data_IF_092086674579
#
_entry.id   IF_092086674579
#
_cell.length_a   1.000
_cell.length_b   1.000
_cell.length_c   1.000
_cell.angle_alpha   90.00
_cell.angle_beta   90.00
_cell.angle_gamma   90.00
#
_symmetry.space_group_name_H-M   'P 1'
#
loop_
_entity.id
_entity.type
_entity.pdbx_description
1 polymer ?
#
# COMPACT_ATOMS: atom_id res chain seq x y z
N UNK A 1 26.18 -15.74 -13.55
CA UNK A 1 24.85 -16.55 -13.36
C UNK A 1 24.32 -16.02 -12.21
N UNK A 2 24.86 -15.21 -11.27
CA UNK A 2 24.08 -14.73 -10.23
C UNK A 2 22.95 -13.13 -10.45
N UNK A 3 23.34 -12.64 -11.37
CA UNK A 3 22.69 -11.26 -11.99
C UNK A 3 21.20 -12.25 -12.29
N UNK A 4 21.54 -12.84 -13.02
CA UNK A 4 19.84 -13.55 -13.42
C UNK A 4 19.18 -14.55 -12.50
N UNK A 5 19.90 -15.21 -11.66
CA UNK A 5 18.99 -15.85 -10.38
C UNK A 5 18.41 -14.94 -9.60
N UNK A 6 19.01 -13.83 -9.51
CA UNK A 6 18.87 -12.66 -8.49
C UNK A 6 17.77 -12.30 -9.24
N UNK A 7 17.50 -11.96 -10.25
CA UNK A 7 16.35 -10.77 -11.18
C UNK A 7 15.43 -11.78 -11.10
N UNK A 8 15.22 -12.97 -10.87
CA UNK A 8 14.27 -14.03 -11.46
C UNK A 8 13.90 -14.54 -10.06
N UNK A 9 14.64 -14.46 -9.21
CA UNK A 9 14.05 -14.65 -7.51
C UNK A 9 13.32 -13.50 -6.78
N UNK A 10 14.21 -12.16 -7.19
CA UNK A 10 13.44 -10.67 -6.95
C UNK A 10 11.62 -10.61 -7.69
N UNK A 11 12.11 -10.87 -8.65
CA UNK A 11 10.78 -10.96 -9.79
C UNK A 11 9.64 -11.95 -9.21
N UNK A 12 10.13 -13.41 -9.09
CA UNK A 12 9.27 -14.33 -7.96
C UNK A 12 8.37 -13.52 -7.03
N UNK A 13 9.43 -13.26 -5.82
CA UNK A 13 9.19 -12.98 -4.38
C UNK A 13 7.71 -11.79 -4.85
N UNK A 14 7.81 -10.97 -5.72
CA UNK A 14 7.30 -9.81 -6.22
C UNK A 14 5.82 -10.13 -6.59
N UNK A 15 5.93 -11.60 -7.38
CA UNK A 15 4.52 -11.61 -8.24
C UNK A 15 3.70 -12.47 -7.11
N UNK A 16 4.61 -13.66 -6.05
CA UNK A 16 3.51 -13.77 -4.85
C UNK A 16 3.08 -13.12 -3.88
N UNK A 17 3.73 -12.04 -3.83
CA UNK A 17 3.23 -10.61 -2.84
C UNK A 17 2.29 -10.17 -3.74
N UNK A 18 1.58 -9.82 -4.60
CA UNK A 18 1.34 -9.35 -5.85
C UNK A 18 0.17 -9.71 -5.93
N UNK A 19 0.02 -11.37 -6.04
CA UNK A 19 -1.23 -12.00 -6.44
C UNK A 19 -1.78 -12.39 -4.57
N UNK A 20 -1.07 -12.37 -4.00
CA UNK A 20 -1.38 -12.89 -2.51
C UNK A 20 -2.53 -11.50 -2.23
N UNK A 21 -3.95 -12.11 -1.54
CA UNK A 21 -5.07 -10.92 -1.27
C UNK A 21 -4.92 -10.30 0.05
N UNK A 22 -4.04 -9.27 -0.15
CA UNK A 22 -3.62 -8.09 0.66
C UNK A 22 -4.45 -7.05 0.86
N UNK A 23 -4.58 -6.31 2.16
CA UNK A 23 -5.32 -4.89 2.15
C UNK A 23 -5.28 -4.49 0.60
N UNK A 24 -4.55 -3.82 0.08
CA UNK A 24 -4.48 -3.50 -1.12
C UNK A 24 -5.62 -3.74 -1.95
N UNK A 25 -5.64 -4.92 -2.32
CA UNK A 25 -6.28 -6.00 -3.32
C UNK A 25 -7.94 -5.76 -2.62
N UNK A 26 -7.98 -5.54 -1.60
CA UNK A 26 -9.34 -5.53 -0.73
C UNK A 26 -9.71 -4.43 -1.17
N UNK A 27 -9.02 -3.49 -1.09
CA UNK A 27 -9.80 -2.00 -1.17
C UNK A 27 -9.85 -1.64 -2.40
N UNK A 28 -9.45 -2.08 -3.74
CA UNK A 28 -9.61 -1.83 -4.92
C UNK A 28 -10.99 -2.97 -5.34
N UNK A 29 -10.99 -4.03 -4.98
CA UNK A 29 -12.25 -4.72 -5.18
C UNK A 29 -13.71 -4.27 -4.39
N UNK A 30 -13.13 -3.58 -3.23
CA UNK A 30 -14.56 -2.93 -2.39
C UNK A 30 -15.17 -1.73 -3.30
N UNK A 31 -13.73 -1.11 -3.77
CA UNK A 31 -13.81 0.33 -3.82
C UNK A 31 -14.54 0.50 -5.51
N UNK A 32 -14.25 -1.13 -6.40
CA UNK A 32 -14.70 -1.28 -7.48
C UNK A 32 -16.21 -1.12 -7.54
N UNK A 33 -16.61 -2.10 -6.42
CA UNK A 33 -17.80 -2.57 -5.96
C UNK A 33 -18.59 -2.15 -5.77
N UNK A 34 -18.61 -1.27 -4.54
CA UNK A 34 -19.33 0.16 -3.59
C UNK A 34 -19.36 1.16 -4.88
N UNK A 35 -18.42 1.68 -5.11
CA UNK A 35 -18.71 2.79 -6.09
C UNK A 35 -18.46 2.94 -7.78
N UNK A 36 -17.71 2.42 -8.21
CA UNK A 36 -17.26 1.95 -9.61
C UNK A 36 -16.23 1.82 -9.92
N UNK A 37 -16.48 0.74 -11.30
CA UNK A 37 -14.82 0.68 -12.16
C UNK A 37 -13.96 1.48 -12.15
N UNK A 38 -14.12 2.83 -12.55
CA UNK A 38 -13.48 3.55 -12.69
C UNK A 38 -12.54 4.20 -11.49
N UNK A 39 -13.43 4.12 -10.36
CA UNK A 39 -12.78 4.62 -9.08
C UNK A 39 -11.73 3.53 -8.90
N UNK A 40 -12.16 1.83 -8.89
CA UNK A 40 -11.38 1.16 -8.55
C UNK A 40 -9.97 0.85 -9.42
N UNK A 41 -9.95 1.64 -10.53
CA UNK A 41 -8.53 2.00 -11.55
C UNK A 41 -7.97 2.97 -10.92
N UNK A 42 -8.58 4.37 -10.74
CA UNK A 42 -7.85 5.28 -10.28
C UNK A 42 -7.49 4.86 -8.74
N UNK A 43 -7.79 3.65 -7.50
CA UNK A 43 -7.15 3.05 -6.73
C UNK A 43 -6.11 2.88 -7.04
N UNK A 44 -6.30 2.11 -7.89
CA UNK A 44 -4.81 1.04 -8.36
C UNK A 44 -3.79 1.93 -8.51
N UNK A 45 -4.42 2.68 -9.44
CA UNK A 45 -3.03 3.78 -9.94
C UNK A 45 -2.51 4.39 -8.78
N UNK A 46 -3.03 4.99 -7.83
CA UNK A 46 -2.25 5.72 -6.50
C UNK A 46 -1.79 4.91 -5.74
N UNK A 47 -2.15 3.53 -5.83
CA UNK A 47 -1.41 2.31 -4.86
C UNK A 47 0.24 2.11 -5.66
N UNK A 48 -0.41 2.25 -7.12
CA UNK A 48 0.98 1.76 -7.93
C UNK A 48 2.10 3.00 -7.94
N UNK A 49 1.78 4.20 -7.89
CA UNK A 49 2.66 5.22 -7.73
C UNK A 49 3.04 5.32 -6.14
N UNK A 50 2.63 4.96 -5.43
CA UNK A 50 2.76 5.15 -4.02
C UNK A 50 4.04 3.80 -3.90
N UNK A 51 3.98 2.57 -4.35
CA UNK A 51 4.74 1.71 -4.98
C UNK A 51 6.09 1.85 -5.48
N UNK A 52 6.39 2.70 -6.56
CA UNK A 52 7.16 3.63 -7.63
C UNK A 52 7.63 3.95 -6.53
N UNK A 53 7.40 5.09 -5.47
CA UNK A 53 8.48 5.96 -4.86
C UNK A 53 8.99 5.31 -4.12
N UNK A 54 7.80 4.57 -3.40
CA UNK A 54 9.07 3.37 -2.45
C UNK A 54 10.24 2.92 -3.36
N UNK A 55 10.09 2.42 -4.53
CA UNK A 55 11.19 1.87 -4.89
C UNK A 55 12.25 2.68 -5.63
N UNK A 56 11.47 3.69 -5.74
CA UNK A 56 12.74 4.87 -6.15
C UNK A 56 13.35 5.54 -4.54
N UNK A 57 13.08 5.81 -3.89
CA UNK A 57 13.81 5.84 -2.28
C UNK A 57 14.71 4.45 -2.34
N UNK A 58 14.01 3.41 -2.17
CA UNK A 58 15.32 2.40 -2.34
C UNK A 58 16.48 2.68 -3.25
N UNK A 59 16.27 2.86 -4.66
CA UNK A 59 17.17 3.25 -5.54
C UNK A 59 18.27 4.66 -4.74
N UNK A 60 17.33 5.45 -3.97
CA UNK A 60 18.33 6.84 -3.11
C UNK A 60 19.21 6.22 -2.50
N UNK A 61 19.14 5.12 -1.74
CA UNK A 61 19.86 4.45 -0.39
C UNK A 61 18.90 4.65 0.99
N UNK A 62 17.31 4.49 0.76
CA UNK A 62 16.32 3.97 1.92
C UNK A 62 17.31 3.39 2.69
N UNK A 63 18.17 2.04 2.40
CA UNK A 63 18.69 1.44 2.89
C UNK A 63 19.59 1.52 3.95
N UNK A 64 20.51 2.77 3.26
CA UNK A 64 21.74 3.53 4.10
C UNK A 64 21.18 3.88 4.86
N UNK A 65 19.99 5.15 5.08
CA UNK A 65 19.21 5.28 6.09
C UNK A 65 19.25 4.71 7.40
N UNK A 66 18.51 3.74 7.02
CA UNK A 66 18.27 2.74 8.07
C UNK A 66 19.07 2.17 8.66
N UNK A 67 19.98 1.93 8.07
CA UNK A 67 21.55 1.25 8.28
C UNK A 67 22.08 2.13 9.62
N UNK A 68 22.51 3.16 8.80
CA UNK A 68 23.10 4.50 9.42
C UNK A 68 22.19 5.02 11.01
N UNK A 69 20.95 4.81 11.10
CA UNK A 69 20.01 5.68 12.28
C UNK A 69 19.54 4.29 12.47
N UNK A 70 20.04 3.23 13.23
CA UNK A 70 18.93 2.36 13.94
C UNK A 70 17.48 2.69 14.87
N UNK A 71 17.87 3.91 15.24
CA UNK A 71 16.30 3.94 16.46
C UNK A 71 15.34 4.43 15.08
N UNK A 72 15.42 5.20 13.43
CA UNK A 72 15.06 4.75 12.85
C UNK A 72 14.23 3.78 12.44
N UNK A 73 14.83 2.59 12.14
CA UNK A 73 14.94 1.70 11.69
C UNK A 73 13.96 1.11 12.86
N UNK A 74 14.41 0.73 13.56
CA UNK A 74 13.51 0.33 15.06
C UNK A 74 11.94 0.92 15.18
N UNK A 75 11.77 2.38 15.12
CA UNK A 75 10.77 3.01 15.39
C UNK A 75 9.59 2.64 14.04
N UNK A 76 10.18 2.47 12.69
CA UNK A 76 9.48 1.97 11.62
C UNK A 76 9.21 0.57 11.63
N UNK A 77 9.73 -0.19 12.25
CA UNK A 77 9.00 -1.56 12.63
C UNK A 77 8.02 -1.80 13.65
N UNK A 78 8.29 -0.88 14.60
CA UNK A 78 7.23 -0.98 15.69
C UNK A 78 5.85 -0.42 15.83
N UNK A 79 6.39 0.72 15.16
CA UNK A 79 4.92 1.58 14.77
C UNK A 79 4.16 0.59 13.39
N UNK A 80 5.24 0.47 12.37
CA UNK A 80 4.65 -0.30 11.44
C UNK A 80 3.68 -1.49 11.65
N UNK A 81 4.33 -2.11 12.58
CA UNK A 81 3.82 -3.44 13.25
C UNK A 81 2.26 -3.53 13.25
N UNK A 82 2.61 -2.38 14.57
CA UNK A 82 0.93 -1.55 15.77
C UNK A 82 0.23 -1.22 14.04
N UNK A 83 0.96 -0.60 13.44
CA UNK A 83 -0.32 -0.32 12.46
C UNK A 83 -0.97 -1.30 11.66
N UNK A 84 -0.14 -1.77 11.02
CA UNK A 84 -0.84 -3.39 10.47
C UNK A 84 -1.81 -4.32 11.02
N UNK A 85 -1.41 -4.19 12.53
CA UNK A 85 -2.29 -4.89 13.62
C UNK A 85 -3.68 -4.37 13.59
N UNK A 86 -3.43 -2.97 13.54
CA UNK A 86 -4.85 -2.51 13.68
C UNK A 86 -5.66 -2.30 12.36
N UNK A 87 -4.92 -2.16 11.27
CA UNK A 87 -5.66 -2.14 9.79
C UNK A 87 -6.42 -3.69 9.70
N UNK A 88 -5.70 -4.86 10.11
CA UNK A 88 -6.04 -6.38 10.36
C UNK A 88 -6.61 -6.32 10.98
N UNK A 89 -7.32 -5.59 12.56
CA UNK A 89 -7.90 -6.01 12.79
C UNK A 89 -9.75 -4.67 12.68
N UNK A 90 -8.95 -3.90 12.05
CA UNK A 90 -9.92 -3.34 11.12
C UNK A 90 -10.90 -3.92 10.07
N UNK A 91 -10.12 -4.58 9.22
CA UNK A 91 -10.63 -5.22 8.23
C UNK A 91 -11.08 -6.70 8.86
N UNK A 92 -10.65 -7.23 9.90
CA UNK A 92 -11.44 -8.49 10.16
C UNK A 92 -12.80 -7.90 10.80
N UNK A 93 -13.04 -6.59 12.07
CA UNK A 93 -14.33 -6.17 12.68
C UNK A 93 -14.84 -5.72 11.30
N UNK A 94 -14.68 -5.08 10.49
CA UNK A 94 -15.25 -4.11 9.14
C UNK A 94 -15.69 -5.15 8.44
N UNK A 95 -15.41 -6.19 8.10
CA UNK A 95 -15.96 -6.88 7.12
C UNK A 95 -17.55 -7.05 6.91
N UNK A 96 -17.88 -6.60 8.04
CA UNK A 96 -19.80 -6.50 8.07
C UNK A 96 -20.48 -5.15 7.86
N UNK A 97 -19.54 -4.16 8.00
CA UNK A 97 -19.73 -2.79 7.56
C UNK A 97 -19.32 -2.32 6.24
N UNK A 98 -20.71 -2.03 5.28
CA UNK A 98 -20.59 -1.27 4.44
C UNK A 98 -19.39 -0.23 4.37
N UNK A 99 -18.40 -0.25 3.80
CA UNK A 99 -17.60 1.44 3.67
C UNK A 99 -18.67 2.20 3.09
N UNK A 100 -19.58 2.47 4.43
CA UNK A 100 -20.42 3.41 3.71
C UNK A 100 -18.91 4.50 3.89
N UNK A 101 -18.71 4.91 2.38
CA UNK A 101 -18.26 5.97 2.28
C UNK A 101 -19.76 6.91 2.21
N UNK A 102 -19.72 7.78 3.28
CA UNK A 102 -20.28 8.75 3.58
C UNK A 102 -20.96 9.71 2.70
N UNK A 103 -21.62 9.40 2.04
CA UNK A 103 -22.05 10.69 1.26
C UNK A 103 -21.97 11.62 1.81
N UNK A 104 -20.63 12.63 2.36
CA UNK A 104 -20.54 13.72 3.52
C UNK A 104 -20.99 14.98 2.18
N UNK A 105 -22.26 15.20 2.32
CA UNK A 105 -22.68 17.04 1.98
C UNK A 105 -21.80 17.20 1.02
N UNK A 106 -22.10 17.33 -0.36
CA UNK A 106 -21.20 18.63 -1.28
C UNK A 106 -19.69 18.25 -0.97
N UNK A 107 -19.19 17.53 -1.41
CA UNK A 107 -17.77 17.82 -1.94
C UNK A 107 -17.60 18.18 -3.08
N UNK A 108 -16.88 18.93 -3.28
CA UNK A 108 -16.44 19.32 -5.29
C UNK A 108 -15.54 18.98 -5.96
N UNK A 109 -14.56 17.68 -4.90
CA UNK A 109 -13.63 16.56 -5.36
C UNK A 109 -14.36 15.93 -6.23
N UNK A 110 -13.60 15.76 -7.39
CA UNK A 110 -14.56 14.10 -8.19
C UNK A 110 -13.92 12.83 -7.50
N UNK A 111 -14.87 12.03 -7.73
CA UNK A 111 -14.52 10.63 -6.85
C UNK A 111 -13.27 9.69 -7.01
N UNK A 112 -13.42 9.88 -8.64
CA UNK A 112 -11.99 9.46 -8.46
C UNK A 112 -10.72 9.65 -8.25
N UNK A 113 -10.64 11.13 -8.35
CA UNK A 113 -9.36 11.46 -7.58
C UNK A 113 -9.24 11.42 -6.18
N UNK A 114 -10.20 11.33 -5.36
CA UNK A 114 -10.43 10.65 -4.18
C UNK A 114 -9.93 9.18 -3.72
N UNK A 115 -10.28 8.74 -5.16
CA UNK A 115 -10.43 6.83 -4.99
C UNK A 115 -8.44 7.06 -5.07
N UNK A 116 -8.10 7.81 -5.82
CA UNK A 116 -6.82 8.07 -5.81
C UNK A 116 -5.72 7.94 -4.84
N UNK A 117 -6.48 9.34 -4.62
CA UNK A 117 -5.32 9.85 -2.97
C UNK A 117 -5.42 8.52 -2.17
N UNK A 118 -6.81 8.34 -2.24
CA UNK A 118 -7.30 7.03 -0.74
C UNK A 118 -5.93 5.79 -1.13
N UNK A 119 -5.54 5.32 -2.15
CA UNK A 119 -4.76 4.31 -2.81
C UNK A 119 -3.54 5.02 -2.37
N UNK A 120 -3.11 5.95 -2.71
CA UNK A 120 -2.03 6.44 -2.69
C UNK A 120 -1.18 7.06 -1.40
N UNK A 121 -2.11 7.55 -0.57
CA UNK A 121 -1.89 7.56 1.44
C UNK A 121 -1.88 6.18 2.01
N UNK A 122 -2.64 5.11 1.33
CA UNK A 122 -2.46 4.02 1.78
C UNK A 122 -1.49 3.26 1.77
N UNK A 123 -1.04 3.62 0.68
CA UNK A 123 0.45 2.93 -0.17
C UNK A 123 1.74 3.51 0.68
N UNK A 124 1.86 4.71 0.79
CA UNK A 124 2.96 5.57 1.36
C UNK A 124 2.48 5.63 2.74
N UNK A 125 1.27 5.25 3.87
CA UNK A 125 1.18 5.19 4.92
C UNK A 125 1.30 3.24 5.22
N UNK A 126 1.77 2.65 4.53
CA UNK A 126 2.13 1.10 4.36
C UNK A 126 3.86 1.27 4.63
N UNK A 127 4.06 1.49 6.00
CA UNK A 127 5.33 0.27 6.41
C UNK A 127 5.89 -0.55 5.88
N UNK A 128 4.84 -1.69 5.89
CA UNK A 128 5.56 -3.18 5.13
C UNK A 128 6.21 -2.45 4.00
N UNK A 129 5.51 -1.88 3.10
CA UNK A 129 5.96 -1.53 1.59
C UNK A 129 7.71 -0.73 1.92
N UNK A 130 7.61 -0.34 2.60
CA UNK A 130 8.94 0.53 3.08
C UNK A 130 10.13 -0.17 3.35
N UNK A 131 9.53 -1.40 3.97
CA UNK A 131 10.58 -2.36 5.09
C UNK A 131 10.80 -3.28 3.73
N UNK A 132 9.86 -3.59 2.94
CA UNK A 132 10.09 -4.43 1.47
C UNK A 132 10.71 -4.23 0.47
N UNK A 133 11.06 -2.75 0.33
CA UNK A 133 11.68 -1.97 -1.00
C UNK A 133 13.54 -1.66 -0.36
N UNK A 134 13.37 -1.38 1.22
CA UNK A 134 14.74 -1.24 1.90
C UNK A 134 15.34 -2.93 1.98
#
# INVERSE_FOLDING_TARGET
>A
MDIYLSIFSIVGALLIGAISPGPSFILIVQTSASTSRKNGISMALGLGLGSTLFGLCALLGLQLVFQTVEIIYWTFKIVGSTYLFYLSYKIYTGSKQKLIIEKTAKQQIPPYYRSFLLGLLTQLSNPKTAIVFA
#
